data_IF_890852372315
#
_entry.id   IF_890852372315
#
_cell.length_a   1.000
_cell.length_b   1.000
_cell.length_c   1.000
_cell.angle_alpha   90.00
_cell.angle_beta   90.00
_cell.angle_gamma   90.00
#
_symmetry.space_group_name_H-M   'P 1'
#
loop_
_entity.id
_entity.type
_entity.pdbx_description
1 polymer ?
#
# COMPACT_ATOMS: atom_id res chain seq x y z
N UNK A 1 27.26 2.06 -20.31
CA UNK A 1 26.08 3.24 -20.58
C UNK A 1 25.58 1.81 -19.74
N UNK A 2 24.44 2.30 -18.17
CA UNK A 2 23.47 1.38 -17.81
C UNK A 2 22.83 1.16 -18.28
N UNK A 3 22.17 -0.28 -18.21
CA UNK A 3 21.01 -0.14 -18.91
C UNK A 3 19.93 0.64 -18.46
N UNK A 4 18.78 1.06 -18.87
CA UNK A 4 17.79 2.11 -17.92
C UNK A 4 17.26 0.72 -17.51
N UNK A 5 16.75 1.02 -15.70
CA UNK A 5 16.36 -0.06 -14.71
C UNK A 5 14.92 -0.55 -15.21
N UNK A 6 13.67 0.30 -15.57
CA UNK A 6 12.77 -0.11 -16.56
C UNK A 6 12.76 -1.67 -17.66
N UNK A 7 14.10 -1.67 -18.45
CA UNK A 7 14.17 -2.57 -19.44
C UNK A 7 14.51 -4.01 -18.48
N UNK A 8 15.41 -3.84 -17.03
CA UNK A 8 15.78 -5.18 -16.39
C UNK A 8 15.31 -6.31 -16.20
N UNK A 9 15.00 -7.17 -16.28
CA UNK A 9 14.94 -8.42 -15.83
C UNK A 9 15.66 -8.84 -15.20
N UNK A 10 14.89 -9.44 -14.07
CA UNK A 10 15.85 -9.97 -12.86
C UNK A 10 14.48 -11.07 -12.05
N UNK A 11 15.06 -12.17 -11.29
CA UNK A 11 14.49 -12.93 -10.12
C UNK A 11 14.53 -12.25 -9.10
N UNK A 12 13.36 -12.17 -7.81
CA UNK A 12 13.58 -12.06 -6.72
C UNK A 12 14.93 -11.68 -5.86
N UNK A 13 15.23 -12.93 -6.09
CA UNK A 13 16.69 -12.97 -5.14
C UNK A 13 17.80 -11.63 -5.70
N UNK A 14 17.75 -11.61 -7.21
CA UNK A 14 19.00 -10.54 -7.84
C UNK A 14 18.17 -8.97 -7.26
N UNK A 15 16.86 -9.17 -7.31
CA UNK A 15 16.36 -7.63 -7.40
C UNK A 15 16.20 -7.11 -5.77
N UNK A 16 16.44 -8.46 -4.78
CA UNK A 16 16.12 -8.01 -3.27
C UNK A 16 18.02 -7.80 -2.70
N UNK A 17 18.91 -8.45 -3.95
CA UNK A 17 20.71 -7.96 -3.99
C UNK A 17 20.72 -6.74 -4.60
N UNK A 18 20.16 -6.09 -5.58
CA UNK A 18 20.44 -5.69 -6.54
C UNK A 18 20.49 -4.01 -5.42
N UNK A 19 21.51 -2.98 -6.24
CA UNK A 19 21.71 -1.50 -6.12
C UNK A 19 22.15 -0.69 -7.20
N UNK A 20 21.16 0.06 -7.83
CA UNK A 20 21.44 0.99 -8.87
C UNK A 20 22.18 2.44 -8.43
N UNK A 21 22.69 2.09 -6.79
CA UNK A 21 23.36 3.23 -6.52
C UNK A 21 22.48 4.89 -6.25
N UNK A 22 21.61 4.62 -6.42
CA UNK A 22 20.45 5.75 -6.43
C UNK A 22 19.75 5.53 -4.93
N UNK A 23 18.76 6.52 -4.86
CA UNK A 23 17.83 6.67 -3.85
C UNK A 23 16.29 5.93 -4.40
N UNK A 24 16.54 5.77 -5.60
CA UNK A 24 14.83 5.87 -6.48
C UNK A 24 14.23 4.06 -5.59
N UNK A 25 13.46 3.99 -5.60
CA UNK A 25 12.57 2.67 -5.00
C UNK A 25 12.27 1.98 -6.33
N UNK A 26 11.70 0.83 -6.13
CA UNK A 26 11.31 0.06 -7.23
C UNK A 26 10.56 -1.15 -6.79
N UNK A 27 9.65 -1.62 -7.55
CA UNK A 27 9.19 -2.79 -7.65
C UNK A 27 9.36 -4.09 -8.50
N UNK A 28 9.41 -4.97 -8.57
CA UNK A 28 9.37 -6.24 -9.64
C UNK A 28 8.09 -6.65 -9.69
N UNK A 29 8.23 -6.60 -11.11
CA UNK A 29 6.55 -6.65 -11.86
C UNK A 29 7.14 -7.85 -12.59
N UNK A 30 6.29 -9.23 -12.35
CA UNK A 30 6.94 -10.39 -13.51
C UNK A 30 8.09 -10.07 -14.11
N UNK A 31 8.97 -9.99 -12.85
CA UNK A 31 10.63 -10.04 -13.48
C UNK A 31 10.56 -8.92 -14.07
N UNK A 32 10.14 -7.98 -14.22
CA UNK A 32 10.71 -6.67 -14.44
C UNK A 32 10.72 -5.51 -13.84
N UNK A 33 11.61 -4.78 -13.54
CA UNK A 33 11.97 -3.90 -12.84
C UNK A 33 10.63 -2.58 -12.74
N UNK A 34 10.71 -1.59 -11.69
CA UNK A 34 9.67 -0.97 -12.56
C UNK A 34 10.31 0.12 -11.35
N UNK A 35 10.25 1.45 -11.83
CA UNK A 35 10.56 2.81 -10.71
C UNK A 35 9.34 3.05 -10.03
N UNK A 36 9.35 3.25 -8.84
CA UNK A 36 8.65 4.01 -8.47
C UNK A 36 8.17 5.68 -8.30
N UNK A 37 7.01 6.13 -8.72
CA UNK A 37 7.20 7.53 -8.81
C UNK A 37 7.71 8.72 -7.80
N UNK A 38 8.04 9.87 -7.42
CA UNK A 38 8.00 10.78 -6.27
C UNK A 38 6.59 10.88 -6.13
N UNK A 39 6.22 10.73 -4.68
CA UNK A 39 5.31 10.94 -3.83
C UNK A 39 4.76 12.71 -3.94
N UNK A 40 3.76 12.84 -3.66
CA UNK A 40 3.38 14.26 -3.80
C UNK A 40 3.60 14.88 -2.14
N UNK A 41 3.35 16.13 -2.38
CA UNK A 41 3.69 16.19 -0.96
C UNK A 41 1.81 15.96 0.35
N UNK A 42 1.34 16.32 -0.29
CA UNK A 42 -0.12 15.71 -0.35
C UNK A 42 -0.27 14.09 0.31
N UNK A 43 -0.08 13.55 -1.22
CA UNK A 43 0.49 11.81 -0.36
C UNK A 43 1.11 11.67 0.43
N UNK A 44 2.13 12.28 1.07
CA UNK A 44 2.96 12.14 2.37
C UNK A 44 2.67 12.69 3.28
N UNK A 45 1.70 13.48 3.63
CA UNK A 45 0.57 13.73 4.58
C UNK A 45 -0.34 12.92 4.88
N UNK A 46 -1.28 12.41 3.93
CA UNK A 46 -2.21 11.34 4.07
C UNK A 46 -1.51 10.38 4.44
N UNK A 47 -0.58 9.79 4.06
CA UNK A 47 0.40 8.48 4.65
C UNK A 47 0.57 9.07 6.11
N UNK A 48 1.43 10.13 6.68
CA UNK A 48 1.36 10.15 7.92
C UNK A 48 0.30 10.09 8.64
N UNK A 49 -0.84 10.79 8.39
CA UNK A 49 -2.11 10.77 8.94
C UNK A 49 -2.68 9.21 9.40
N UNK A 50 -2.27 8.26 8.28
CA UNK A 50 -3.02 7.43 8.14
C UNK A 50 -2.07 6.55 8.82
N UNK A 51 -0.66 6.44 9.06
CA UNK A 51 -0.30 5.97 9.73
C UNK A 51 -0.44 6.00 10.96
N UNK A 52 -0.08 7.38 11.79
CA UNK A 52 -0.72 7.61 13.05
C UNK A 52 -2.19 7.29 13.38
N UNK A 53 -3.09 7.44 12.89
CA UNK A 53 -4.57 6.90 13.38
C UNK A 53 -3.98 5.61 13.21
N UNK A 54 -4.30 4.76 12.36
CA UNK A 54 -4.07 3.48 12.49
C UNK A 54 -3.05 2.55 13.50
N UNK A 55 -1.61 3.33 13.67
CA UNK A 55 -0.77 2.75 14.65
C UNK A 55 -1.22 2.92 16.01
N UNK A 56 -2.23 4.25 16.17
CA UNK A 56 -2.59 4.74 17.89
C UNK A 56 -3.61 3.62 18.37
N UNK A 57 -4.30 2.71 17.03
CA UNK A 57 -5.15 2.24 17.65
C UNK A 57 -5.19 0.65 17.03
N UNK A 58 -4.00 -0.01 16.88
CA UNK A 58 -4.01 -1.14 16.59
C UNK A 58 -4.20 -2.25 17.64
N UNK A 59 -4.70 -3.60 17.64
CA UNK A 59 -4.83 -4.23 18.30
C UNK A 59 -3.27 -4.79 18.85
N UNK A 60 -3.04 -4.96 20.16
CA UNK A 60 -1.90 -5.78 20.42
C UNK A 60 -1.47 -6.96 19.74
N UNK A 61 -0.21 -6.57 19.49
CA UNK A 61 0.46 -7.64 18.47
C UNK A 61 0.82 -7.56 17.01
N UNK A 62 -0.05 -6.34 16.63
CA UNK A 62 -0.19 -6.19 15.17
C UNK A 62 1.08 -5.07 15.33
N UNK A 63 1.50 -4.33 13.87
CA UNK A 63 2.48 -3.53 13.55
C UNK A 63 2.30 -3.18 12.22
N UNK A 64 2.08 -1.74 12.39
CA UNK A 64 1.99 -0.93 11.30
C UNK A 64 3.40 -1.38 10.48
N UNK A 65 3.94 -0.79 9.06
CA UNK A 65 4.95 -0.66 8.42
C UNK A 65 4.88 0.13 7.58
N UNK A 66 5.42 1.38 6.79
CA UNK A 66 5.53 2.06 5.64
C UNK A 66 6.35 1.33 5.10
N UNK A 67 5.94 1.13 3.48
CA UNK A 67 6.78 1.31 2.50
C UNK A 67 7.62 0.40 2.25
N UNK A 68 7.00 -1.50 2.81
CA UNK A 68 7.45 -2.43 3.51
C UNK A 68 7.09 -3.56 1.98
N UNK A 69 8.15 -4.05 1.59
CA UNK A 69 7.73 -5.01 0.55
C UNK A 69 6.83 -6.46 0.51
N UNK A 70 6.09 -6.76 -0.30
CA UNK A 70 5.26 -7.61 0.09
C UNK A 70 5.41 -8.73 -0.93
N UNK A 71 5.34 -10.22 -0.97
CA UNK A 71 5.71 -11.05 -1.60
C UNK A 71 3.78 -11.90 -2.33
N UNK A 72 3.81 -12.24 -3.59
CA UNK A 72 2.98 -12.46 -4.15
C UNK A 72 2.72 -13.75 -4.14
N UNK A 73 1.85 -14.40 -3.89
CA UNK A 73 1.99 -16.27 -3.53
C UNK A 73 1.28 -16.71 -5.56
N UNK A 74 2.55 -17.77 -5.65
CA UNK A 74 2.61 -18.35 -7.14
C UNK A 74 3.14 -16.97 -7.79
N UNK A 75 3.72 -16.30 -7.73
CA UNK A 75 4.48 -15.22 -8.30
C UNK A 75 5.93 -15.19 -7.96
N UNK A 76 6.70 -15.83 -8.22
CA UNK A 76 8.04 -15.65 -7.46
C UNK A 76 8.94 -14.56 -7.92
N UNK A 77 8.26 -13.74 -8.98
CA UNK A 77 9.23 -12.97 -9.61
C UNK A 77 8.14 -11.61 -9.37
N UNK A 78 7.37 -11.38 -8.83
CA UNK A 78 6.56 -10.24 -8.14
C UNK A 78 6.85 -9.58 -6.96
N UNK A 79 7.40 -8.23 -6.83
CA UNK A 79 7.53 -8.04 -5.78
C UNK A 79 6.67 -6.42 -5.07
N UNK A 80 6.19 -6.39 -4.95
CA UNK A 80 5.24 -4.89 -4.51
C UNK A 80 5.79 -4.37 -3.53
N UNK A 81 5.87 -3.14 -3.27
CA UNK A 81 5.50 -2.02 -1.93
C UNK A 81 4.47 -1.14 -1.54
N UNK A 82 3.63 -1.93 -0.96
CA UNK A 82 2.91 -0.57 -0.46
C UNK A 82 3.20 0.34 0.36
N UNK A 83 2.49 1.40 0.48
CA UNK A 83 2.38 2.45 0.78
C UNK A 83 2.71 2.31 2.74
N UNK A 84 1.33 1.73 3.29
CA UNK A 84 1.38 1.03 4.39
C UNK A 84 1.04 -0.43 4.53
N UNK A 85 1.38 -1.54 5.81
CA UNK A 85 0.79 -2.33 5.91
C UNK A 85 1.08 -2.61 7.23
N UNK A 86 -0.40 -3.59 7.87
CA UNK A 86 -0.07 -4.09 8.65
C UNK A 86 -0.02 -5.58 8.88
N UNK A 87 0.71 -6.24 9.68
CA UNK A 87 1.01 -7.91 10.35
C UNK A 87 0.94 -8.00 11.87
N UNK A 88 0.78 -8.95 12.14
CA UNK A 88 0.87 -10.01 13.45
C UNK A 88 1.99 -10.75 13.73
N UNK A 89 2.64 -10.67 12.16
CA UNK A 89 4.08 -11.69 12.57
C UNK A 89 5.33 -10.94 12.87
N UNK A 90 6.28 -11.05 13.74
CA UNK A 90 7.16 -10.68 13.57
C UNK A 90 8.21 -10.17 12.43
N UNK A 91 8.44 -9.17 12.35
CA UNK A 91 9.18 -8.60 11.19
C UNK A 91 10.95 -9.17 11.47
N UNK A 92 11.65 -9.60 10.49
CA UNK A 92 13.21 -9.84 10.39
C UNK A 92 13.63 -8.68 10.15
N UNK A 93 14.59 -8.22 11.38
CA UNK A 93 15.58 -6.37 11.48
C UNK A 93 16.10 -5.97 9.69
N UNK A 94 15.88 -7.20 9.44
CA UNK A 94 16.99 -6.73 7.72
C UNK A 94 16.31 -7.76 6.92
N UNK A 95 15.17 -7.95 6.78
CA UNK A 95 14.30 -8.68 5.63
C UNK A 95 13.23 -7.07 4.85
N UNK A 96 13.17 -7.10 3.86
CA UNK A 96 12.87 -6.14 3.11
C UNK A 96 11.66 -6.15 2.77
N UNK A 97 11.14 -7.11 2.79
CA UNK A 97 9.32 -7.64 3.32
C UNK A 97 8.17 -8.40 4.36
N UNK A 98 7.63 -7.52 4.64
CA UNK A 98 7.00 -8.50 5.64
C UNK A 98 6.22 -9.80 5.64
N UNK A 99 6.50 -10.81 6.24
CA UNK A 99 5.52 -12.20 6.75
C UNK A 99 3.72 -11.72 6.77
N UNK A 100 3.09 -12.29 6.06
CA UNK A 100 1.83 -12.43 6.02
C UNK A 100 1.55 -11.10 6.76
N UNK A 101 1.24 -10.35 5.57
CA UNK A 101 -0.08 -8.76 5.89
C UNK A 101 -1.36 -8.99 6.42
N UNK A 102 -1.77 -8.14 7.25
CA UNK A 102 -3.37 -8.57 7.38
C UNK A 102 -4.28 -7.44 6.48
N UNK A 103 -3.34 -6.12 6.99
CA UNK A 103 -3.98 -4.76 5.99
C UNK A 103 -2.58 -4.53 4.98
N UNK A 104 -2.99 -3.64 4.15
CA UNK A 104 -2.62 -3.54 2.88
C UNK A 104 -2.91 -1.75 2.40
N UNK A 105 -2.35 -0.79 2.31
CA UNK A 105 -2.69 0.61 2.28
C UNK A 105 -2.32 1.06 0.92
N UNK A 106 -2.63 1.58 -0.52
CA UNK A 106 -2.06 2.48 -1.09
C UNK A 106 -2.68 3.81 -1.06
N UNK A 107 -2.03 4.93 -1.42
CA UNK A 107 -2.29 6.18 -1.49
C UNK A 107 -2.47 6.28 -2.56
N UNK A 108 -3.05 7.43 -3.24
CA UNK A 108 -3.18 7.98 -5.08
C UNK A 108 -2.29 6.63 -5.89
N UNK A 109 -2.97 5.46 -5.83
CA UNK A 109 -1.95 4.82 -6.36
C UNK A 109 -2.36 5.01 -8.37
N UNK A 110 -1.47 4.86 -8.99
CA UNK A 110 -1.03 5.23 -10.72
C UNK A 110 -2.29 5.02 -11.00
N UNK A 111 -2.93 5.42 -11.46
CA UNK A 111 -3.90 5.43 -12.55
C UNK A 111 -4.70 4.07 -12.15
N UNK A 112 -5.91 4.56 -11.64
CA UNK A 112 -7.22 3.25 -11.73
C UNK A 112 -7.73 2.56 -12.76
N UNK A 113 -6.85 2.68 -13.65
CA UNK A 113 -7.23 2.00 -14.76
C UNK A 113 -6.81 0.63 -15.62
N UNK A 114 -5.20 0.26 -15.06
CA UNK A 114 -4.86 -1.13 -15.76
C UNK A 114 -3.88 -1.72 -14.82
N UNK A 115 -3.50 -0.72 -13.84
CA UNK A 115 -2.21 -1.83 -12.80
C UNK A 115 -3.00 -1.76 -11.67
N UNK A 116 -3.95 -0.82 -11.11
CA UNK A 116 -4.12 -0.95 -9.49
C UNK A 116 -5.22 -2.10 -9.87
N UNK A 117 -5.89 -2.49 -10.96
CA UNK A 117 -6.89 -3.76 -11.07
C UNK A 117 -5.83 -5.09 -10.58
N UNK A 118 -4.77 -5.13 -11.37
CA UNK A 118 -3.72 -6.23 -11.11
C UNK A 118 -3.41 -6.20 -9.86
N UNK A 119 -3.07 -5.23 -9.24
CA UNK A 119 -2.31 -5.26 -8.08
C UNK A 119 -3.34 -5.70 -6.55
N UNK A 120 -4.51 -5.05 -6.69
CA UNK A 120 -5.70 -5.60 -6.15
C UNK A 120 -6.47 -6.95 -6.53
N UNK A 121 -6.54 -7.46 -7.35
CA UNK A 121 -6.37 -8.66 -7.38
C UNK A 121 -5.00 -10.00 -6.57
N UNK A 122 -3.76 -9.29 -6.91
CA UNK A 122 -2.72 -10.08 -6.35
C UNK A 122 -2.22 -10.21 -5.04
N UNK A 123 -3.18 -8.75 -4.54
CA UNK A 123 -3.14 -8.30 -3.11
C UNK A 123 -4.05 -9.39 -2.65
N UNK A 124 -5.42 -9.84 -3.26
CA UNK A 124 -6.32 -10.26 -2.58
C UNK A 124 -5.89 -11.81 -2.67
N UNK A 125 -5.24 -12.24 -3.34
CA UNK A 125 -4.81 -13.91 -3.31
C UNK A 125 -3.97 -14.12 -2.50
N UNK A 126 -3.63 -12.88 -1.45
CA UNK A 126 -2.33 -13.45 -0.33
C UNK A 126 -3.25 -13.92 0.78
N UNK A 127 -3.12 -15.13 1.30
CA UNK A 127 -4.17 -15.29 2.57
C UNK A 127 -4.45 -15.02 3.76
N UNK A 128 -3.12 -14.63 3.98
CA UNK A 128 -3.70 -13.23 5.28
C UNK A 128 -3.88 -11.78 5.25
N UNK A 129 -4.28 -11.26 3.84
CA UNK A 129 -4.89 -10.12 3.58
C UNK A 129 -6.09 -10.40 4.02
N UNK A 130 -6.71 -9.76 4.90
CA UNK A 130 -8.57 -9.43 5.15
C UNK A 130 -8.95 -8.18 4.56
N UNK A 131 -8.40 -7.19 4.12
CA UNK A 131 -8.47 -5.73 4.24
C UNK A 131 -7.65 -5.08 3.52
N UNK A 132 -7.87 -3.91 2.85
CA UNK A 132 -7.47 -3.46 1.10
C UNK A 132 -7.40 -2.23 1.42
N UNK A 133 -6.71 -0.84 1.42
CA UNK A 133 -7.39 0.16 1.72
C UNK A 133 -6.93 0.82 0.32
N UNK A 134 -7.69 1.86 -0.48
CA UNK A 134 -7.02 2.20 -1.49
C UNK A 134 -7.90 4.05 -1.22
N UNK A 135 -6.64 4.92 -1.03
CA UNK A 135 -6.98 5.94 -0.61
C UNK A 135 -6.42 7.04 -1.73
N UNK A 136 -7.78 7.96 -1.75
CA UNK A 136 -7.97 9.09 -3.16
C UNK A 136 -7.37 10.58 -2.45
N UNK A 137 -6.48 10.77 -2.73
CA UNK A 137 -5.91 12.30 -2.15
C UNK A 137 -6.74 13.73 -2.59
N UNK A 138 -6.70 13.28 -3.99
CA UNK A 138 -8.05 14.22 -4.94
C UNK A 138 -9.32 14.33 -4.55
N UNK A 139 -10.22 13.03 -4.50
CA UNK A 139 -11.34 12.66 -3.84
C UNK A 139 -11.76 12.31 -2.85
N UNK A 140 -10.29 12.77 -1.55
CA UNK A 140 -11.30 12.64 -0.35
C UNK A 140 -11.47 11.28 0.07
N UNK A 141 -11.28 10.28 -0.24
CA UNK A 141 -12.10 9.05 -0.72
C UNK A 141 -11.42 7.76 -0.10
N UNK A 142 -11.68 7.06 0.48
CA UNK A 142 -11.30 5.75 1.24
C UNK A 142 -11.89 4.59 0.44
N UNK A 143 -11.49 3.54 -0.04
CA UNK A 143 -12.44 2.46 -0.46
C UNK A 143 -11.31 1.61 0.18
N UNK A 144 -12.48 0.99 1.37
CA UNK A 144 -12.48 -0.42 1.90
C UNK A 144 -12.47 -1.78 1.67
N UNK A 145 -11.58 -2.52 1.15
CA UNK A 145 -12.18 -3.83 0.56
C UNK A 145 -11.45 -4.66 1.77
N UNK A 146 -13.25 -5.64 2.15
CA UNK A 146 -12.46 -6.44 3.52
C UNK A 146 -13.15 -7.83 2.82
N UNK A 147 -12.22 -8.77 3.25
CA UNK A 147 -12.68 -9.95 2.99
C UNK A 147 -14.15 -11.08 4.19
N UNK A 148 -14.59 -10.90 2.98
CA UNK A 148 -15.95 -11.69 4.29
C UNK A 148 -16.05 -13.39 4.29
N UNK A 149 -14.97 -13.61 3.87
CA UNK A 149 -14.86 -15.63 3.64
C UNK A 149 -14.57 -16.09 2.20
N UNK A 150 -13.80 -16.68 2.24
CA UNK A 150 -13.23 -17.05 0.81
C UNK A 150 -13.12 -16.11 -0.24
N UNK A 151 -13.37 -16.74 -1.32
CA UNK A 151 -13.17 -15.45 -2.24
C UNK A 151 -13.97 -14.12 -1.97
N UNK A 152 -14.86 -14.02 -1.53
CA UNK A 152 -16.05 -12.80 -1.17
C UNK A 152 -15.01 -11.79 -0.42
N UNK A 153 -15.63 -10.56 -1.25
CA UNK A 153 -14.86 -9.24 -0.50
C UNK A 153 -16.45 -8.10 -0.62
N UNK A 154 -16.20 -7.11 0.48
CA UNK A 154 -17.32 -6.03 0.22
C UNK A 154 -16.62 -5.02 0.41
N UNK A 155 -17.05 -3.67 -0.13
CA UNK A 155 -16.52 -2.80 -0.70
C UNK A 155 -17.03 -2.02 -0.31
N UNK A 156 -16.37 -0.76 0.88
CA UNK A 156 -16.90 0.18 1.27
C UNK A 156 -16.57 1.66 0.95
N UNK A 157 -17.29 2.21 0.44
CA UNK A 157 -16.93 3.75 -0.25
C UNK A 157 -16.80 4.82 1.06
N UNK A 158 -16.10 5.11 1.83
CA UNK A 158 -15.80 6.48 3.03
C UNK A 158 -15.32 7.89 2.41
N UNK A 159 -16.38 8.52 3.10
CA UNK A 159 -15.98 10.61 2.35
C UNK A 159 -16.11 11.18 3.81
N UNK A 160 -15.66 12.24 3.74
CA UNK A 160 -15.86 13.39 4.65
C UNK A 160 -15.92 13.12 6.18
N UNK A 161 -16.77 12.94 6.66
CA UNK A 161 -16.64 12.52 8.37
C UNK A 161 -17.15 11.43 8.44
N UNK A 162 -17.19 10.08 7.57
CA UNK A 162 -17.50 8.71 7.47
C UNK A 162 -16.42 8.14 8.55
N UNK A 163 -16.87 7.19 9.04
CA UNK A 163 -15.87 6.04 10.44
C UNK A 163 -15.23 4.94 9.30
N UNK A 164 -14.26 4.87 9.31
CA UNK A 164 -13.47 3.94 9.01
C UNK A 164 -12.62 2.88 10.27
N UNK A 165 -13.62 1.37 9.92
CA UNK A 165 -13.53 0.80 10.77
C UNK A 165 -12.71 -0.31 10.57
N UNK A 166 -11.68 -0.71 11.11
CA UNK A 166 -10.75 -1.78 10.35
C UNK A 166 -10.35 -3.20 11.66
N UNK A 167 -10.66 -4.20 11.38
CA UNK A 167 -10.19 -5.62 11.81
C UNK A 167 -9.42 -5.52 12.80
N UNK A 168 -7.89 -4.95 12.08
CA UNK A 168 -7.08 -4.54 13.30
C UNK A 168 -6.67 -3.79 13.86
N UNK A 169 -7.65 -2.74 14.25
CA UNK A 169 -7.68 -1.64 15.26
C UNK A 169 -8.67 -1.71 16.07
N UNK A 170 -8.73 -1.42 16.98
CA UNK A 170 -9.50 -1.65 18.58
C UNK A 170 -10.84 -0.22 18.68
N UNK A 171 -10.04 0.81 17.60
CA UNK A 171 -10.94 2.03 17.60
C UNK A 171 -11.46 2.08 15.83
N UNK A 172 -12.52 3.20 16.08
CA UNK A 172 -12.51 3.66 14.46
C UNK A 172 -12.17 5.17 14.08
N UNK A 173 -11.57 5.34 13.22
CA UNK A 173 -11.04 6.31 12.80
C UNK A 173 -11.81 7.20 11.79
N UNK A 174 -12.03 8.07 12.19
CA UNK A 174 -12.93 9.21 11.31
C UNK A 174 -12.17 9.55 10.05
N UNK A 175 -12.45 9.36 8.73
CA UNK A 175 -11.97 9.50 7.15
C UNK A 175 -11.17 10.79 7.28
N UNK A 176 -11.72 11.95 8.12
CA UNK A 176 -11.39 13.53 7.60
C UNK A 176 -10.11 13.27 8.57
N UNK A 177 -9.63 12.79 9.49
CA UNK A 177 -8.46 13.07 10.23
C UNK A 177 -7.26 12.56 9.26
N UNK A 178 -7.23 11.51 8.43
CA UNK A 178 -6.65 10.96 7.43
C UNK A 178 -6.29 12.06 6.52
N UNK A 179 -7.01 12.85 5.81
CA UNK A 179 -7.27 14.29 5.31
C UNK A 179 -6.11 15.36 5.76
N UNK A 180 -6.45 15.25 7.25
CA UNK A 180 -6.14 16.71 7.81
C UNK A 180 -4.94 17.35 7.83
N UNK A 181 -4.80 18.61 7.39
CA UNK A 181 -4.07 19.68 6.68
C UNK A 181 -3.21 19.24 5.39
N UNK A 182 -4.25 18.51 4.23
CA UNK A 182 -4.18 18.43 3.08
C UNK A 182 -5.01 19.57 2.28
N UNK A 183 -3.73 20.28 1.63
CA UNK A 183 -4.50 21.22 0.78
C UNK A 183 -5.68 20.61 0.21
N UNK A 184 -6.50 21.97 0.01
CA UNK A 184 -7.80 21.77 -1.04
C UNK A 184 -7.22 21.16 -2.38
N UNK A 185 -7.34 20.08 -3.58
CA UNK A 185 -6.65 20.50 -4.45
C UNK A 185 -6.89 21.87 -5.72
N UNK A 186 -6.43 21.78 -6.33
CA UNK A 186 -5.97 23.60 -6.93
C UNK A 186 -7.16 23.75 -8.19
N UNK A 187 -7.77 24.51 -7.88
CA UNK A 187 -9.11 24.78 -8.66
C UNK A 187 -8.26 24.51 -10.23
N UNK A 188 -8.81 23.82 -11.28
CA UNK A 188 -8.69 22.98 -12.96
C UNK A 188 -8.79 24.36 -13.09
N UNK A 189 -7.63 25.17 -13.45
CA UNK A 189 -7.60 26.27 -14.38
C UNK A 189 -8.12 26.11 -15.60
N UNK A 190 -8.97 27.49 -15.85
CA UNK A 190 -9.64 27.63 -16.91
C UNK A 190 -8.93 27.78 -17.76
#
# INVERSE_FOLDING_TARGET
MAEPAEQLRMTLAEFLDWDDGTDTRYELIEGRVRSMGFASAAHGIVLANLAAEIHGSLHQGCRGLIRIGVLIPGKPDTFYVPDFGVTAARPHPHRQYVPDPILIAEIDPDTFEHDWGRKLHEYRAIPSVRELLLVSVEERRIELFRRCGGARWLVESLIGEDWLRLETCADVILTSEIYASVPPPEPSGV
#
